data_IF_628373975085
#
_entry.id   IF_628373975085
#
_cell.length_a   1.000
_cell.length_b   1.000
_cell.length_c   1.000
_cell.angle_alpha   90.00
_cell.angle_beta   90.00
_cell.angle_gamma   90.00
#
_symmetry.space_group_name_H-M   'P 1'
#
loop_
_entity.id
_entity.type
_entity.pdbx_description
1 polymer ?
#
# COMPACT_ATOMS: atom_id res chain seq x y z
N UNK A 1 -59.17 -28.32 56.19
CA UNK A 1 -58.36 -28.46 54.68
C UNK A 1 -57.90 -27.01 54.35
N UNK A 2 -56.11 -26.94 54.62
CA UNK A 2 -55.86 -25.89 54.40
C UNK A 2 -55.13 -25.48 52.57
N UNK A 3 -55.48 -24.61 51.84
CA UNK A 3 -55.39 -23.89 50.38
C UNK A 3 -53.36 -24.34 50.11
N UNK A 4 -53.46 -25.63 49.35
CA UNK A 4 -51.88 -25.23 49.28
C UNK A 4 -51.29 -24.14 48.23
N UNK A 5 -51.18 -23.51 48.36
CA UNK A 5 -50.42 -22.17 47.55
C UNK A 5 -49.59 -22.40 46.48
N UNK A 6 -50.57 -22.19 44.56
CA UNK A 6 -49.48 -22.56 44.23
C UNK A 6 -47.96 -21.63 44.02
N UNK A 7 -47.05 -22.34 44.34
CA UNK A 7 -45.23 -22.47 44.10
C UNK A 7 -45.58 -21.41 42.68
N UNK A 8 -45.84 -20.02 42.51
CA UNK A 8 -45.33 -19.48 41.02
C UNK A 8 -44.20 -19.66 40.51
N UNK A 9 -43.85 -20.22 39.05
CA UNK A 9 -42.74 -20.30 38.32
C UNK A 9 -41.51 -19.40 38.00
N UNK A 10 -41.39 -18.32 39.12
CA UNK A 10 -40.65 -17.04 38.51
C UNK A 10 -39.30 -17.68 38.80
N UNK A 11 -38.52 -18.69 39.59
CA UNK A 11 -37.82 -19.11 39.11
C UNK A 11 -37.22 -19.74 37.69
N UNK A 12 -38.25 -20.29 37.03
CA UNK A 12 -38.35 -20.67 35.67
C UNK A 12 -38.27 -19.40 35.05
N UNK A 13 -38.86 -18.88 35.09
CA UNK A 13 -39.11 -17.69 34.26
C UNK A 13 -38.25 -16.70 34.53
N UNK A 14 -37.12 -16.29 35.80
CA UNK A 14 -36.50 -15.70 35.64
C UNK A 14 -34.99 -16.06 35.05
N UNK A 15 -34.95 -17.97 34.78
CA UNK A 15 -33.83 -18.58 34.28
C UNK A 15 -33.80 -18.21 32.87
N UNK A 16 -34.80 -18.43 32.19
CA UNK A 16 -35.50 -18.13 30.93
C UNK A 16 -34.50 -17.15 30.04
N UNK A 17 -35.35 -16.12 30.87
CA UNK A 17 -35.14 -14.96 30.31
C UNK A 17 -33.82 -14.11 30.62
N UNK A 18 -32.93 -14.80 31.64
CA UNK A 18 -31.33 -14.45 31.45
C UNK A 18 -30.81 -15.32 30.58
N UNK A 19 -31.33 -16.65 30.50
CA UNK A 19 -30.70 -17.13 29.00
C UNK A 19 -30.72 -16.43 27.87
N UNK A 20 -32.12 -15.86 27.32
CA UNK A 20 -32.23 -15.18 26.16
C UNK A 20 -31.59 -13.83 26.28
N UNK A 21 -31.29 -13.33 27.06
CA UNK A 21 -30.12 -11.77 27.41
C UNK A 21 -28.74 -12.47 27.26
N UNK A 22 -28.15 -13.61 27.78
CA UNK A 22 -27.12 -14.00 27.46
C UNK A 22 -26.83 -14.11 25.75
N UNK A 23 -28.08 -14.97 25.49
CA UNK A 23 -27.82 -15.41 23.97
C UNK A 23 -27.64 -13.99 22.62
N UNK A 24 -28.81 -12.91 23.31
CA UNK A 24 -29.23 -11.36 22.90
C UNK A 24 -27.53 -10.81 23.05
N UNK A 25 -26.67 -11.29 24.16
CA UNK A 25 -25.55 -10.39 24.15
C UNK A 25 -24.54 -11.27 23.58
N UNK A 26 -24.24 -12.79 23.38
CA UNK A 26 -23.27 -13.67 22.94
C UNK A 26 -23.90 -13.22 21.22
N UNK A 27 -24.82 -13.07 20.85
CA UNK A 27 -25.10 -12.09 18.79
C UNK A 27 -24.89 -10.89 18.76
N UNK A 28 -25.19 -10.26 19.70
CA UNK A 28 -24.37 -8.97 19.42
C UNK A 28 -22.77 -8.84 19.80
N UNK A 29 -22.46 -9.56 20.98
CA UNK A 29 -20.85 -9.56 21.23
C UNK A 29 -20.14 -10.13 19.42
N UNK A 30 -20.29 -11.18 18.78
CA UNK A 30 -20.13 -11.80 17.42
C UNK A 30 -20.14 -10.59 16.37
N UNK A 31 -21.44 -9.99 16.24
CA UNK A 31 -21.54 -8.85 15.46
C UNK A 31 -20.81 -8.32 15.52
N UNK A 32 -20.44 -7.39 16.86
CA UNK A 32 -19.58 -6.18 16.69
C UNK A 32 -18.13 -6.79 16.58
N UNK A 33 -17.84 -7.98 16.44
CA UNK A 33 -16.30 -8.58 16.88
C UNK A 33 -16.15 -8.89 15.43
N UNK A 34 -16.99 -9.15 14.26
CA UNK A 34 -17.54 -9.54 13.08
C UNK A 34 -16.66 -8.08 12.34
N UNK A 35 -17.58 -7.21 12.67
CA UNK A 35 -17.50 -5.18 12.21
C UNK A 35 -16.07 -4.90 12.19
N UNK A 36 -15.62 -5.34 12.88
CA UNK A 36 -13.69 -4.49 13.40
C UNK A 36 -12.67 -5.58 12.26
N UNK A 37 -13.38 -6.61 11.56
CA UNK A 37 -12.82 -7.15 10.73
C UNK A 37 -13.01 -7.31 9.47
N UNK A 38 -13.62 -6.44 8.63
CA UNK A 38 -14.09 -5.81 7.62
C UNK A 38 -12.92 -5.25 7.31
N UNK A 39 -11.70 -5.24 7.02
CA UNK A 39 -10.63 -4.23 6.64
C UNK A 39 -11.12 -4.02 4.77
N UNK A 40 -11.35 -2.91 5.12
CA UNK A 40 -11.44 -2.20 3.76
C UNK A 40 -9.94 -1.63 3.33
N UNK A 41 -9.31 -2.64 3.10
CA UNK A 41 -8.25 -2.25 2.73
C UNK A 41 -8.52 -1.58 0.80
N UNK A 42 -8.51 -0.35 0.44
CA UNK A 42 -8.80 -0.06 -0.97
C UNK A 42 -8.12 -1.11 -2.15
N UNK A 43 -8.36 -1.72 -3.11
CA UNK A 43 -7.40 -2.34 -3.98
C UNK A 43 -6.61 -1.78 -4.35
N UNK A 44 -5.15 -2.35 -3.88
CA UNK A 44 -4.24 -1.76 -5.14
C UNK A 44 -3.98 -2.02 -6.43
N UNK A 45 -4.19 -1.15 -7.38
CA UNK A 45 -4.65 -0.80 -8.65
C UNK A 45 -2.97 -0.58 -9.52
N UNK A 46 -2.18 -1.38 -9.66
CA UNK A 46 -1.67 -1.18 -11.03
C UNK A 46 -1.99 -0.87 -12.23
N UNK A 47 -1.62 0.20 -12.49
CA UNK A 47 -2.34 0.43 -14.19
C UNK A 47 -1.09 0.42 -14.91
N UNK A 48 -1.60 -0.36 -16.27
CA UNK A 48 -0.51 -0.92 -17.43
C UNK A 48 -1.51 -0.15 -18.28
N UNK A 49 -0.88 0.60 -19.42
CA UNK A 49 -0.95 0.95 -20.77
C UNK A 49 -0.06 0.56 -21.71
N UNK A 50 -0.20 -0.25 -22.26
CA UNK A 50 0.92 -1.09 -23.52
C UNK A 50 0.15 -0.69 -25.32
N UNK A 51 -0.93 -0.03 -25.45
CA UNK A 51 -0.97 0.45 -26.67
C UNK A 51 -0.75 -0.70 -27.80
N UNK A 52 -0.75 -1.89 -27.63
CA UNK A 52 -0.16 -2.94 -28.70
C UNK A 52 0.73 -3.16 -28.54
N UNK A 53 2.05 -2.88 -27.84
CA UNK A 53 3.25 -3.23 -27.18
C UNK A 53 3.30 -4.60 -26.60
N UNK A 54 4.34 -5.50 -26.68
CA UNK A 54 4.39 -6.27 -25.37
C UNK A 54 5.86 -6.25 -24.65
N UNK A 55 5.00 -5.39 -23.48
CA UNK A 55 5.75 -4.97 -22.49
C UNK A 55 5.91 -5.96 -20.87
N UNK A 56 6.84 -6.29 -20.65
CA UNK A 56 6.89 -7.14 -19.46
C UNK A 56 7.31 -6.04 -18.23
N UNK A 57 6.96 -6.32 -16.94
CA UNK A 57 7.06 -5.35 -15.98
C UNK A 57 7.44 -6.38 -15.08
N UNK A 58 8.19 -6.32 -14.27
CA UNK A 58 8.68 -7.57 -12.87
C UNK A 58 8.80 -6.78 -12.07
N UNK A 59 8.60 -7.13 -10.91
CA UNK A 59 9.54 -6.43 -9.26
C UNK A 59 10.62 -7.69 -8.77
N UNK A 60 11.73 -6.67 -8.38
CA UNK A 60 12.19 -8.09 -7.29
C UNK A 60 12.14 -8.15 -6.39
N UNK A 61 11.65 -9.54 -6.01
CA UNK A 61 11.57 -10.05 -4.73
C UNK A 61 12.41 -10.19 -3.80
N UNK A 62 12.63 -10.06 -2.25
CA UNK A 62 13.59 -9.74 -0.99
C UNK A 62 14.66 -11.51 -1.23
N UNK A 63 13.85 -12.28 -2.10
CA UNK A 63 15.43 -13.56 -2.46
C UNK A 63 16.18 -13.22 -3.68
N UNK A 64 15.90 -11.72 -4.34
CA UNK A 64 16.36 -11.69 -5.41
C UNK A 64 15.76 -11.96 -7.09
N UNK A 65 14.80 -12.76 -6.88
CA UNK A 65 14.37 -13.00 -7.99
C UNK A 65 12.93 -11.82 -8.64
N UNK A 66 13.30 -11.86 -9.61
CA UNK A 66 12.15 -11.15 -10.51
C UNK A 66 10.82 -11.73 -10.77
N UNK A 67 9.97 -11.06 -10.24
CA UNK A 67 8.56 -11.23 -10.61
C UNK A 67 7.93 -10.95 -11.41
N UNK A 68 7.25 -11.67 -12.14
CA UNK A 68 5.88 -10.28 -13.39
C UNK A 68 4.77 -10.03 -11.99
N UNK A 69 4.56 -8.63 -12.80
CA UNK A 69 3.47 -8.12 -11.85
C UNK A 69 2.69 -7.94 -12.42
N UNK A 70 1.17 -7.79 -11.91
CA UNK A 70 -0.36 -7.78 -12.32
C UNK A 70 -0.95 -6.78 -11.85
N UNK A 71 -2.18 -6.11 -12.22
CA UNK A 71 -3.10 -5.17 -11.54
C UNK A 71 -3.24 -5.34 -10.43
N UNK A 72 -2.75 -6.79 -9.24
CA UNK A 72 -3.10 -6.82 -8.14
C UNK A 72 -2.40 -7.19 -7.34
N UNK A 73 -0.74 -6.96 -7.87
CA UNK A 73 0.59 -7.58 -7.18
C UNK A 73 0.73 -6.14 -6.28
N UNK A 74 1.18 -6.48 -5.27
CA UNK A 74 1.76 -5.49 -3.82
C UNK A 74 3.53 -5.35 -4.22
N UNK A 75 3.54 -4.39 -5.18
CA UNK A 75 4.94 -3.94 -5.15
C UNK A 75 5.35 -3.09 -4.01
N UNK A 76 4.66 -2.47 -3.11
CA UNK A 76 5.16 -1.47 -2.17
C UNK A 76 4.72 -2.25 -0.55
N UNK A 77 5.25 -2.54 0.36
CA UNK A 77 4.68 -2.92 1.50
C UNK A 77 3.70 -2.36 1.82
N UNK A 78 2.16 -2.97 2.03
CA UNK A 78 1.27 -2.17 2.27
C UNK A 78 1.03 -2.64 3.85
N UNK A 79 1.63 -3.15 4.61
CA UNK A 79 1.87 -3.07 6.17
C UNK A 79 2.53 -2.00 6.66
N UNK A 80 3.60 -1.69 5.89
CA UNK A 80 4.49 -0.48 6.22
C UNK A 80 3.82 0.72 7.13
N UNK A 81 4.72 0.73 8.25
CA UNK A 81 4.24 1.69 9.11
C UNK A 81 4.94 3.03 8.80
N UNK A 82 5.10 3.94 8.17
CA UNK A 82 5.54 5.31 7.25
C UNK A 82 6.04 5.90 8.89
N UNK A 83 6.88 5.61 9.74
CA UNK A 83 7.36 6.68 10.41
C UNK A 83 8.60 7.25 10.25
N UNK A 84 8.85 8.54 10.63
CA UNK A 84 10.06 9.39 10.76
C UNK A 84 11.09 8.75 10.84
N UNK A 85 11.73 8.56 9.39
CA UNK A 85 13.10 8.11 9.37
C UNK A 85 12.82 6.40 8.01
N UNK A 86 11.61 6.10 8.19
CA UNK A 86 11.46 4.79 7.28
C UNK A 86 11.31 5.44 5.69
N UNK A 87 12.54 4.49 5.03
CA UNK A 87 12.87 4.29 3.60
C UNK A 87 12.43 3.28 3.31
N UNK A 88 12.18 2.85 2.00
CA UNK A 88 11.63 1.95 0.97
C UNK A 88 11.84 1.65 -0.24
N UNK A 89 12.68 1.10 -0.64
CA UNK A 89 13.23 0.91 -1.74
C UNK A 89 12.56 -0.63 -3.08
N UNK A 90 12.06 0.24 -3.84
CA UNK A 90 10.99 -1.52 -4.97
C UNK A 90 12.02 -1.64 -6.10
N UNK A 91 12.34 -2.17 -6.54
CA UNK A 91 13.00 -2.57 -7.88
C UNK A 91 12.19 -2.92 -8.77
N UNK A 92 11.93 -1.93 -9.88
CA UNK A 92 11.24 -3.00 -11.09
C UNK A 92 12.21 -3.26 -12.30
N UNK A 93 11.77 -4.04 -13.32
CA UNK A 93 12.56 -4.05 -14.64
C UNK A 93 11.44 -4.00 -15.71
N UNK A 94 11.54 -3.23 -16.79
CA UNK A 94 10.42 -3.10 -17.23
C UNK A 94 11.26 -3.32 -19.19
N UNK A 95 11.00 -4.98 -19.67
CA UNK A 95 11.26 -5.50 -20.73
C UNK A 95 10.10 -4.79 -22.00
N UNK A 96 11.05 -4.45 -23.31
CA UNK A 96 10.13 -4.69 -24.76
C UNK A 96 10.68 -5.97 -24.99
N UNK A 97 9.59 -6.98 -25.35
CA UNK A 97 9.54 -8.37 -25.87
C UNK A 97 9.13 -8.26 -26.93
N UNK A 98 8.61 -6.95 -27.81
CA UNK A 98 8.29 -6.88 -28.77
C UNK A 98 9.41 -6.31 -29.86
N UNK A 99 8.66 -6.43 -31.31
CA UNK A 99 9.73 -5.85 -32.41
C UNK A 99 9.68 -4.74 -32.52
N UNK A 100 8.92 -3.46 -31.85
CA UNK A 100 9.03 -1.96 -32.03
C UNK A 100 9.16 -1.67 -31.19
N UNK A 101 10.15 -0.45 -31.57
CA UNK A 101 10.55 0.27 -30.01
C UNK A 101 9.58 1.22 -29.85
N UNK A 102 9.99 1.46 -28.00
CA UNK A 102 8.73 2.78 -27.52
C UNK A 102 9.49 3.47 -26.78
N UNK A 103 8.71 4.74 -26.02
CA UNK A 103 9.03 5.44 -25.20
C UNK A 103 7.73 4.93 -24.13
N UNK A 104 8.03 5.29 -22.52
CA UNK A 104 7.37 4.59 -21.46
C UNK A 104 8.21 5.48 -20.43
N UNK A 105 6.39 5.81 -19.77
CA UNK A 105 6.56 6.42 -18.41
C UNK A 105 6.20 5.62 -17.27
N UNK A 106 6.63 6.14 -16.00
CA UNK A 106 6.71 5.54 -14.86
C UNK A 106 6.14 6.00 -13.82
N UNK A 107 4.81 5.84 -13.12
CA UNK A 107 4.21 6.99 -12.43
C UNK A 107 4.01 5.93 -10.46
N UNK A 108 4.10 6.12 -9.47
CA UNK A 108 3.72 5.79 -8.23
C UNK A 108 2.44 6.66 -8.34
N UNK A 109 1.35 6.03 -7.80
CA UNK A 109 -0.31 6.08 -7.54
C UNK A 109 -0.86 5.39 -6.44
N UNK A 110 -1.19 6.60 -5.43
CA UNK A 110 -2.05 6.44 -4.43
C UNK A 110 -3.47 6.48 -4.73
N UNK A 111 -4.00 5.25 -4.50
CA UNK A 111 -5.19 4.06 -4.54
C UNK A 111 -5.71 4.56 -2.96
N UNK A 112 -5.27 5.03 -2.05
CA UNK A 112 -6.27 4.58 -0.93
C UNK A 112 -5.24 5.32 0.07
N UNK A 113 -5.78 6.35 1.10
CA UNK A 113 -5.01 6.71 2.44
C UNK A 113 -6.10 6.46 3.50
N UNK A 114 -5.94 6.07 4.57
CA UNK A 114 -6.51 6.66 5.80
C UNK A 114 -5.56 7.53 6.43
N UNK A 115 -6.61 8.45 6.45
CA UNK A 115 -6.53 9.68 7.37
C UNK A 115 -6.66 9.20 9.22
N UNK A 116 -5.59 9.68 9.85
CA UNK A 116 -5.72 9.49 11.31
C UNK A 116 -5.46 10.75 12.01
N UNK A 117 -5.28 10.64 13.11
CA UNK A 117 -4.87 11.45 14.16
C UNK A 117 -3.52 11.34 14.73
N UNK A 118 -2.70 12.78 14.72
CA UNK A 118 -0.88 12.80 15.18
C UNK A 118 -1.10 13.07 16.99
N UNK A 119 0.13 13.21 17.64
CA UNK A 119 -0.03 13.24 18.53
C UNK A 119 -0.44 14.27 19.36
N UNK A 120 -0.41 15.32 18.45
CA UNK A 120 -0.88 16.38 19.23
C UNK A 120 -3.03 16.74 18.75
N UNK A 121 -3.31 15.61 18.50
CA UNK A 121 -4.93 15.75 18.09
C UNK A 121 -4.94 16.52 16.35
N UNK A 122 -4.49 16.60 15.91
CA UNK A 122 -4.46 16.98 14.69
C UNK A 122 -4.92 15.61 13.20
N UNK A 123 -5.57 15.91 12.76
CA UNK A 123 -5.68 15.20 11.68
C UNK A 123 -4.64 14.92 10.48
N UNK A 124 -3.98 14.15 10.15
CA UNK A 124 -3.42 13.61 9.16
C UNK A 124 -3.67 12.17 7.85
N UNK A 125 -2.59 12.80 7.05
CA UNK A 125 -2.92 11.56 6.16
C UNK A 125 -1.11 11.44 5.51
N UNK A 126 -0.86 10.17 5.30
CA UNK A 126 0.22 9.77 5.34
C UNK A 126 1.16 10.27 3.78
N UNK A 127 0.74 10.79 3.04
CA UNK A 127 1.09 11.05 1.32
C UNK A 127 1.26 12.75 1.61
N UNK A 128 0.62 13.28 2.55
CA UNK A 128 1.12 15.03 3.02
C UNK A 128 2.42 15.29 3.20
N UNK A 129 3.57 13.92 3.72
CA UNK A 129 4.56 13.92 3.80
C UNK A 129 5.69 13.60 3.59
N UNK A 130 5.00 12.44 2.37
CA UNK A 130 5.80 11.14 2.10
C UNK A 130 6.41 11.95 1.35
N UNK A 131 7.92 11.27 0.92
CA UNK A 131 8.50 11.81 -0.18
C UNK A 131 9.08 11.10 -0.88
N UNK A 132 9.46 11.18 -2.24
CA UNK A 132 9.37 9.62 -3.71
C UNK A 132 10.67 10.26 -4.56
N UNK A 133 11.19 9.41 -4.78
CA UNK A 133 12.47 9.37 -6.26
C UNK A 133 12.85 8.39 -6.87
N UNK A 134 13.05 8.40 -7.69
CA UNK A 134 13.70 7.33 -9.04
C UNK A 134 15.05 7.18 -8.87
N UNK A 135 15.18 6.37 -9.18
CA UNK A 135 16.60 6.04 -9.94
C UNK A 135 16.59 5.18 -11.25
N UNK A 136 17.36 4.91 -12.10
CA UNK A 136 17.33 3.94 -13.30
C UNK A 136 18.77 3.96 -14.22
N UNK A 137 18.50 2.83 -14.34
CA UNK A 137 20.35 1.96 -15.34
C UNK A 137 19.60 0.98 -16.16
N UNK A 138 20.76 0.69 -16.91
CA UNK A 138 20.67 0.01 -17.80
C UNK A 138 21.10 -1.48 -17.67
N UNK A 139 21.43 -1.75 -16.72
CA UNK A 139 21.71 -3.29 -16.13
C UNK A 139 21.39 -3.71 -14.30
N UNK A 140 21.13 -4.48 -14.29
CA UNK A 140 21.12 -4.84 -12.68
C UNK A 140 22.05 -4.37 -11.83
N UNK A 141 23.32 -4.43 -11.76
CA UNK A 141 24.69 -4.35 -11.58
C UNK A 141 24.59 -2.82 -11.34
N UNK A 142 24.70 -1.78 -12.22
CA UNK A 142 24.56 -0.59 -12.22
C UNK A 142 22.75 -0.50 -11.39
N UNK A 143 22.11 -0.95 -11.28
CA UNK A 143 20.98 -0.67 -10.48
C UNK A 143 21.20 -0.79 -9.02
N UNK A 144 21.66 -1.92 -8.83
CA UNK A 144 22.43 -2.20 -7.25
C UNK A 144 23.11 -1.30 -7.10
N UNK A 145 24.44 -0.53 -7.86
CA UNK A 145 25.52 0.67 -7.38
C UNK A 145 24.99 1.55 -7.58
N UNK A 146 23.41 2.18 -8.04
CA UNK A 146 22.88 3.30 -7.62
C UNK A 146 22.46 3.74 -6.43
N UNK A 147 22.14 2.88 -5.32
CA UNK A 147 21.60 2.98 -4.18
C UNK A 147 22.30 2.07 -3.53
N UNK A 148 23.56 1.95 -3.27
CA UNK A 148 24.62 1.18 -2.16
C UNK A 148 24.05 1.55 -0.92
N UNK A 149 23.47 2.45 -0.19
CA UNK A 149 22.75 2.57 1.39
C UNK A 149 21.70 3.32 1.11
N UNK A 150 21.13 3.45 2.19
CA UNK A 150 19.64 4.41 3.10
C UNK A 150 20.03 5.87 2.69
N UNK A 151 21.67 6.33 2.55
CA UNK A 151 21.72 8.24 2.83
C UNK A 151 21.60 8.08 1.68
N UNK A 152 22.20 7.64 0.26
CA UNK A 152 21.73 7.24 -1.52
C UNK A 152 20.13 7.65 -1.82
N UNK A 153 19.16 6.52 -0.95
CA UNK A 153 18.04 6.49 -1.34
C UNK A 153 17.28 7.53 -0.94
N UNK A 154 17.55 7.94 0.53
CA UNK A 154 17.16 9.64 0.90
C UNK A 154 17.23 11.07 0.75
N UNK A 155 18.86 10.59 -0.16
CA UNK A 155 19.44 12.00 -1.17
C UNK A 155 18.25 12.09 -2.85
N UNK A 156 17.67 10.68 -2.85
CA UNK A 156 17.44 10.74 -4.74
C UNK A 156 15.79 10.82 -4.02
N UNK A 157 15.19 10.51 -3.15
CA UNK A 157 13.96 11.16 -2.89
C UNK A 157 13.45 11.95 -2.46
N UNK A 158 12.99 13.58 -2.79
CA UNK A 158 13.77 14.27 -2.62
C UNK A 158 12.23 15.48 -3.08
N UNK A 159 11.31 14.42 -4.00
CA UNK A 159 9.50 15.20 -4.61
C UNK A 159 8.74 14.86 -3.37
N UNK A 160 7.80 15.68 -3.30
CA UNK A 160 6.82 15.31 -2.25
C UNK A 160 5.82 14.32 -3.53
N UNK A 161 5.05 13.07 -2.90
CA UNK A 161 4.67 12.08 -3.49
C UNK A 161 3.09 12.63 -3.36
N UNK A 162 2.69 13.42 -2.78
CA UNK A 162 1.50 14.08 -2.46
C UNK A 162 -0.06 12.69 -3.19
N UNK A 163 -0.33 12.90 -4.39
CA UNK A 163 -1.56 11.74 -4.91
C UNK A 163 -0.75 10.69 -6.31
N UNK A 164 0.12 11.50 -6.44
CA UNK A 164 0.62 11.09 -7.89
C UNK A 164 1.84 11.48 -7.68
N UNK A 165 3.07 10.96 -8.34
CA UNK A 165 4.19 11.44 -9.09
C UNK A 165 4.59 10.31 -10.21
N UNK A 166 4.87 11.55 -11.24
CA UNK A 166 5.49 10.38 -12.75
C UNK A 166 7.11 10.82 -12.88
N UNK A 167 7.60 10.04 -13.63
CA UNK A 167 8.91 10.01 -13.52
C UNK A 167 8.59 10.17 -14.94
N UNK A 168 10.25 11.15 -15.70
CA UNK A 168 10.55 11.24 -16.85
C UNK A 168 10.02 9.90 -17.97
N UNK A 169 9.82 10.13 -19.01
CA UNK A 169 10.21 9.40 -20.65
C UNK A 169 11.48 8.71 -20.53
N UNK A 170 11.46 7.35 -20.79
CA UNK A 170 12.51 5.97 -20.82
C UNK A 170 12.08 5.60 -22.83
N UNK A 171 12.96 5.74 -23.65
CA UNK A 171 12.85 4.86 -24.66
C UNK A 171 13.73 3.64 -24.25
N UNK A 172 12.91 2.36 -25.03
CA UNK A 172 13.06 1.10 -24.99
C UNK A 172 13.31 0.40 -26.20
N UNK A 173 14.58 0.19 -26.88
CA UNK A 173 14.21 -0.47 -28.20
C UNK A 173 14.01 -2.17 -28.19
N UNK A 174 13.48 -2.79 -29.02
CA UNK A 174 13.24 -4.57 -29.17
C UNK A 174 14.18 -5.32 -28.09
N UNK A 175 13.62 -6.18 -27.55
CA UNK A 175 14.61 -6.36 -26.70
C UNK A 175 15.48 -5.72 -25.29
N UNK A 176 14.78 -4.42 -25.65
CA UNK A 176 15.72 -3.80 -24.92
C UNK A 176 15.43 -3.36 -23.00
N UNK A 177 15.89 -3.90 -21.92
CA UNK A 177 15.49 -4.03 -20.28
C UNK A 177 15.61 -2.06 -19.90
N UNK A 178 15.22 -1.85 -19.71
CA UNK A 178 15.45 -0.92 -18.23
C UNK A 178 15.24 -1.16 -16.62
N UNK A 179 16.12 -0.75 -15.99
CA UNK A 179 16.05 -0.82 -14.42
C UNK A 179 15.54 0.02 -13.68
N UNK A 180 14.62 0.23 -12.83
CA UNK A 180 14.28 1.60 -11.86
C UNK A 180 13.75 0.71 -10.64
N UNK A 181 14.37 2.04 -9.58
CA UNK A 181 14.44 2.13 -8.90
C UNK A 181 13.16 2.90 -8.34
N UNK A 182 12.29 2.66 -7.59
CA UNK A 182 11.17 3.58 -6.79
C UNK A 182 11.60 3.48 -5.32
N UNK A 183 11.87 4.87 -4.81
CA UNK A 183 12.04 4.74 -3.27
C UNK A 183 11.02 6.06 -2.86
N UNK A 184 10.38 5.38 -1.63
CA UNK A 184 9.38 6.39 -0.46
C UNK A 184 9.97 6.18 0.18
N UNK A 185 9.92 7.77 1.17
CA UNK A 185 10.46 7.75 2.63
C UNK A 185 9.63 8.61 3.12
N UNK A 186 9.39 8.70 4.45
CA UNK A 186 8.94 9.56 5.28
C UNK A 186 10.10 10.57 5.96
N UNK A 187 10.22 11.72 5.78
CA UNK A 187 11.43 12.35 6.09
C UNK A 187 11.57 12.20 7.56
N UNK A 188 12.70 11.97 8.02
CA UNK A 188 12.93 12.58 9.50
C UNK A 188 12.58 13.78 10.26
N UNK A 189 12.61 15.11 9.21
CA UNK A 189 12.45 16.35 9.78
C UNK A 189 10.72 16.46 10.54
N UNK A 190 9.98 15.61 9.40
CA UNK A 190 9.00 15.71 10.24
C UNK A 190 7.99 15.03 11.43
N UNK A 191 9.11 14.43 12.23
CA UNK A 191 8.94 13.99 13.64
C UNK A 191 7.50 13.70 13.69
N UNK A 192 7.00 13.71 15.35
CA UNK A 192 5.92 13.94 15.64
C UNK A 192 4.74 14.12 15.24
N UNK A 193 4.71 15.08 13.74
CA UNK A 193 3.71 15.23 13.14
C UNK A 193 2.90 14.16 12.44
N UNK A 194 3.76 13.21 12.13
CA UNK A 194 3.40 12.14 11.45
C UNK A 194 2.92 11.08 12.23
N UNK A 195 3.35 10.92 13.67
CA UNK A 195 2.66 10.00 14.81
C UNK A 195 1.64 10.15 14.98
N UNK A 196 1.25 8.90 15.18
CA UNK A 196 -0.38 9.13 15.02
C UNK A 196 -0.72 8.52 16.66
N UNK A 197 -1.94 8.68 17.07
CA UNK A 197 -2.36 8.52 18.83
C UNK A 197 -3.96 7.73 18.23
N UNK A 198 -3.98 6.85 19.03
CA UNK A 198 -5.24 6.21 19.06
C UNK A 198 -5.42 4.99 18.14
N UNK A 199 -7.18 4.76 18.27
CA UNK A 199 -7.04 3.18 17.84
C UNK A 199 -6.98 3.31 15.52
N UNK A 200 -6.84 4.23 15.11
CA UNK A 200 -6.81 4.27 13.57
C UNK A 200 -5.19 4.40 13.27
N UNK A 201 -4.81 3.63 12.73
CA UNK A 201 -3.26 3.25 12.13
C UNK A 201 -3.75 3.91 10.84
N UNK A 202 -2.72 5.07 10.24
CA UNK A 202 -2.64 5.49 9.73
C UNK A 202 -2.09 4.50 8.02
N UNK A 203 -2.70 4.58 6.93
CA UNK A 203 -2.49 3.47 5.95
C UNK A 203 -2.34 4.35 5.03
N UNK A 204 -1.49 3.80 3.80
CA UNK A 204 -1.19 4.28 2.66
C UNK A 204 -1.05 2.94 1.61
N UNK A 205 -1.51 3.02 0.54
CA UNK A 205 -1.65 2.05 -0.64
C UNK A 205 -1.23 3.29 -1.76
N UNK A 206 0.17 2.35 -2.28
CA UNK A 206 0.77 2.59 -3.20
C UNK A 206 0.63 1.54 -4.79
N UNK A 207 0.39 2.47 -5.85
CA UNK A 207 0.21 1.04 -6.74
C UNK A 207 1.97 2.30 -7.86
N UNK A 208 1.44 1.51 -8.63
CA UNK A 208 2.42 2.15 -10.26
C UNK A 208 1.64 1.81 -11.14
N UNK A 209 2.12 2.87 -12.19
CA UNK A 209 1.76 2.75 -13.28
C UNK A 209 2.88 3.07 -14.27
N UNK A 210 2.76 2.53 -15.54
CA UNK A 210 3.61 2.28 -16.35
C UNK A 210 2.93 2.32 -18.11
N UNK A 211 3.25 2.94 -18.72
CA UNK A 211 2.40 3.57 -19.61
C UNK A 211 3.50 3.53 -20.69
N UNK A 212 3.32 2.92 -22.44
CA UNK A 212 4.28 2.75 -23.37
C UNK A 212 3.40 3.49 -24.37
N UNK A 213 4.03 4.72 -24.96
CA UNK A 213 3.47 4.75 -26.17
C UNK A 213 4.71 5.07 -27.48
N UNK A 214 4.27 5.04 -28.56
CA UNK A 214 5.00 4.52 -29.88
C UNK A 214 5.84 5.94 -29.80
N UNK A 215 6.93 5.77 -30.14
CA UNK A 215 7.86 7.09 -30.62
C UNK A 215 7.39 7.39 -31.83
N UNK A 216 7.21 8.37 -32.16
CA UNK A 216 6.51 9.58 -33.43
C UNK A 216 7.87 10.22 -33.34
N UNK A 217 8.65 10.03 -34.83
CA UNK A 217 9.71 11.18 -34.99
C UNK A 217 8.70 12.72 -35.03
#
# INVERSE_FOLDING_TARGET
>A
MKPQAKKTPYKRIALALSLCALLIWAILGTGASLAWFTDTSPEINNIFHFAGFDVEVSHRLTDGKWELIDGKTDVFDDEALYEPGYVQVVYLKVENKGTVPFKFDTAVNVNGCIKATNVFGQPFMLQEYLKFGIATADTEEEMKNSIPNRNTAVEIANEPLRNYYKSGSFELAPGGTKYIALIVRMPEEVGNVANYRGDTVPKIELGITVKADQITD
#
